data_IF_630701524191
#
_entry.id   IF_630701524191
#
_cell.length_a   1.000
_cell.length_b   1.000
_cell.length_c   1.000
_cell.angle_alpha   90.00
_cell.angle_beta   90.00
_cell.angle_gamma   90.00
#
_symmetry.space_group_name_H-M   'P 1'
#
loop_
_entity.id
_entity.type
_entity.pdbx_description
1 polymer ?
#
# COMPACT_ATOMS: atom_id res chain seq x y z
N UNK A 1 -30.68 -14.27 -7.49
CA UNK A 1 -29.63 -15.87 -7.34
C UNK A 1 -28.54 -15.59 -7.90
N UNK A 2 -27.90 -14.34 -7.12
CA UNK A 2 -26.26 -13.79 -7.70
C UNK A 2 -25.52 -15.00 -6.43
N UNK A 3 -24.68 -15.85 -6.89
CA UNK A 3 -24.10 -16.87 -6.63
C UNK A 3 -22.61 -15.89 -6.09
N UNK A 4 -22.25 -16.39 -4.58
CA UNK A 4 -20.92 -15.90 -4.12
C UNK A 4 -20.24 -16.60 -4.77
N UNK A 5 -19.50 -16.33 -5.67
CA UNK A 5 -17.97 -16.68 -6.23
C UNK A 5 -17.06 -16.25 -5.42
N UNK A 6 -16.44 -16.37 -4.64
CA UNK A 6 -15.61 -15.98 -3.53
C UNK A 6 -13.96 -15.79 -4.39
N UNK A 7 -14.04 -14.27 -4.37
CA UNK A 7 -12.56 -14.73 -5.31
C UNK A 7 -11.35 -15.49 -4.41
N UNK A 8 -11.18 -16.57 -5.05
CA UNK A 8 -9.47 -17.11 -4.45
C UNK A 8 -8.86 -15.98 -4.37
N UNK A 9 -8.31 -15.68 -3.45
CA UNK A 9 -6.50 -14.65 -3.92
C UNK A 9 -5.88 -15.74 -3.99
N UNK A 10 -5.32 -15.47 -5.17
CA UNK A 10 -3.84 -16.57 -6.30
C UNK A 10 -2.83 -16.35 -5.33
N UNK A 11 -2.41 -17.75 -4.86
CA UNK A 11 -1.40 -17.50 -3.99
C UNK A 11 0.21 -17.78 -4.62
N UNK A 12 0.13 -16.04 -4.55
CA UNK A 12 1.41 -15.32 -4.39
C UNK A 12 2.33 -16.06 -3.68
N UNK A 13 3.14 -16.35 -3.30
CA UNK A 13 4.22 -17.13 -2.92
C UNK A 13 5.35 -16.16 -2.56
N UNK A 14 4.43 -14.97 -1.94
CA UNK A 14 5.07 -13.88 -0.99
C UNK A 14 6.52 -14.48 -0.16
N UNK A 15 7.45 -13.81 0.22
CA UNK A 15 8.44 -14.20 1.42
C UNK A 15 7.81 -13.66 2.59
N UNK A 16 6.98 -14.14 3.22
CA UNK A 16 5.98 -13.91 4.30
C UNK A 16 6.84 -13.65 5.72
N UNK A 17 8.13 -14.36 5.72
CA UNK A 17 8.94 -13.91 6.82
C UNK A 17 9.33 -12.25 7.09
N UNK A 18 9.29 -11.24 5.75
CA UNK A 18 9.10 -10.04 6.07
C UNK A 18 8.45 -9.31 6.62
N UNK A 19 7.05 -9.56 6.77
CA UNK A 19 6.12 -9.32 7.26
C UNK A 19 6.00 -9.28 8.44
N UNK A 20 6.68 -7.59 8.98
CA UNK A 20 6.09 -7.46 10.59
C UNK A 20 4.53 -7.57 11.21
N UNK A 21 4.24 -7.83 12.22
CA UNK A 21 3.06 -7.93 12.47
C UNK A 21 2.38 -6.71 13.01
N UNK A 22 1.26 -6.44 12.62
CA UNK A 22 0.76 -4.94 12.68
C UNK A 22 0.28 -4.03 13.87
N UNK A 23 1.36 -3.57 14.91
CA UNK A 23 1.23 -2.92 16.49
C UNK A 23 -0.03 -1.92 15.99
N UNK A 24 -0.56 -1.98 17.45
CA UNK A 24 -2.07 -1.52 17.43
C UNK A 24 -1.79 -0.57 17.97
N UNK A 25 -1.92 0.82 17.51
CA UNK A 25 -2.01 2.60 17.90
C UNK A 25 -3.25 2.84 18.88
N UNK A 26 -4.16 2.82 18.33
CA UNK A 26 -5.19 3.09 18.73
C UNK A 26 -6.08 1.99 18.47
N UNK A 27 -7.81 2.09 19.41
CA UNK A 27 -8.83 1.42 19.48
C UNK A 27 -9.96 2.36 19.80
N UNK A 28 -10.96 2.37 18.62
CA UNK A 28 -11.82 2.92 18.92
C UNK A 28 -13.15 2.93 20.12
N UNK A 29 -13.78 3.54 20.68
CA UNK A 29 -14.70 3.10 21.62
C UNK A 29 -15.43 2.69 21.57
N UNK A 30 -15.78 2.02 21.67
CA UNK A 30 -17.44 0.85 21.50
C UNK A 30 -17.42 0.01 20.37
N UNK A 31 -16.07 -0.29 19.99
CA UNK A 31 -15.61 -1.24 18.72
C UNK A 31 -15.37 -2.39 19.07
N UNK A 32 -15.96 -3.42 18.24
CA UNK A 32 -15.67 -4.95 18.72
C UNK A 32 -13.84 -4.74 19.05
N UNK A 33 -13.22 -4.37 18.64
CA UNK A 33 -11.68 -4.83 19.31
C UNK A 33 -11.95 -3.96 20.80
N UNK A 34 -12.19 -2.69 21.20
CA UNK A 34 -12.67 -2.59 22.28
C UNK A 34 -13.22 -3.70 23.62
N UNK A 35 -14.46 -4.50 22.80
CA UNK A 35 -14.98 -5.31 23.30
C UNK A 35 -14.38 -6.53 23.52
N UNK A 36 -13.70 -6.53 22.58
CA UNK A 36 -12.19 -8.48 22.99
C UNK A 36 -11.64 -8.18 24.38
N UNK A 37 -11.28 -6.75 23.97
CA UNK A 37 -10.24 -6.60 25.45
C UNK A 37 -8.81 -6.22 24.72
N UNK A 38 -8.61 -5.73 23.40
CA UNK A 38 -7.51 -5.35 22.52
C UNK A 38 -7.06 -4.42 23.74
N UNK A 39 -5.23 -4.15 23.40
CA UNK A 39 -4.91 -2.93 23.77
C UNK A 39 -4.10 -2.40 23.36
N UNK A 40 -3.72 -1.42 23.36
CA UNK A 40 -2.80 -0.24 22.42
C UNK A 40 -1.42 -0.90 22.53
N UNK A 41 -0.54 -1.11 21.44
CA UNK A 41 0.79 -2.07 21.42
C UNK A 41 0.61 -3.43 20.94
N UNK A 42 -0.71 -4.12 21.49
CA UNK A 42 -1.01 -5.27 21.09
C UNK A 42 -0.41 -5.44 19.52
N UNK A 43 0.02 -6.41 18.84
CA UNK A 43 0.68 -7.38 17.46
C UNK A 43 -0.28 -7.47 16.95
N UNK A 44 -0.80 -7.77 15.56
CA UNK A 44 -2.18 -8.26 14.90
C UNK A 44 -1.01 -9.34 14.16
N UNK A 45 -1.17 -10.79 14.29
CA UNK A 45 -0.09 -11.63 13.46
C UNK A 45 -0.57 -11.84 12.22
N UNK A 46 -2.00 -12.02 12.27
CA UNK A 46 -2.38 -12.98 11.34
C UNK A 46 -4.53 -13.01 11.13
N UNK A 47 -4.99 -12.77 10.03
CA UNK A 47 -6.37 -13.06 10.06
C UNK A 47 -6.10 -14.00 9.38
N UNK A 48 -7.39 -15.33 9.60
CA UNK A 48 -7.49 -16.24 9.08
C UNK A 48 -6.57 -16.72 8.44
N UNK A 49 -5.52 -16.67 8.92
CA UNK A 49 -3.88 -17.55 8.60
C UNK A 49 -3.32 -16.61 7.72
N UNK A 50 -4.17 -15.49 7.74
CA UNK A 50 -3.17 -14.70 6.09
C UNK A 50 -2.57 -13.92 7.28
N UNK A 51 -0.92 -12.90 6.57
CA UNK A 51 -0.42 -12.20 7.23
C UNK A 51 -0.94 -10.98 6.53
N UNK A 52 -1.62 -9.83 7.06
CA UNK A 52 -1.64 -8.59 6.22
C UNK A 52 -0.42 -8.02 6.03
N UNK A 53 -0.12 -7.58 4.76
CA UNK A 53 1.16 -6.86 4.38
C UNK A 53 1.27 -5.40 4.73
N UNK A 54 0.06 -4.55 4.73
CA UNK A 54 -0.54 -3.33 5.08
C UNK A 54 -2.03 -2.99 5.23
N UNK A 55 -2.53 -2.03 5.31
CA UNK A 55 -3.91 -1.64 5.66
C UNK A 55 -4.63 -2.04 4.73
N UNK A 56 -4.53 -2.31 3.35
CA UNK A 56 -5.19 -2.70 2.20
C UNK A 56 -5.72 -4.48 2.64
N UNK A 57 -4.78 -4.75 2.80
CA UNK A 57 -4.80 -6.09 2.98
C UNK A 57 -5.79 -6.77 4.27
N UNK A 58 -5.41 -6.00 5.52
CA UNK A 58 -5.96 -5.37 6.89
C UNK A 58 -7.64 -5.35 6.56
N UNK A 59 -7.64 -3.88 5.90
CA UNK A 59 -9.25 -3.69 5.40
C UNK A 59 -9.87 -5.00 4.21
N UNK A 60 -9.29 -5.69 3.72
CA UNK A 60 -9.86 -6.49 3.11
C UNK A 60 -10.09 -7.93 3.57
N UNK A 61 -8.96 -8.23 4.54
CA UNK A 61 -9.34 -9.54 5.66
C UNK A 61 -10.37 -9.70 6.08
N UNK A 62 -10.78 -8.39 6.76
CA UNK A 62 -11.91 -8.05 7.50
C UNK A 62 -13.10 -7.64 7.25
N UNK A 63 -13.20 -7.67 5.34
CA UNK A 63 -14.84 -7.83 5.10
C UNK A 63 -15.71 -9.29 5.37
N UNK A 64 -14.69 -10.14 5.80
CA UNK A 64 -15.20 -11.68 5.94
C UNK A 64 -16.43 -11.43 7.60
N UNK A 65 -17.19 -12.30 7.33
CA UNK A 65 -18.11 -12.21 8.59
C UNK A 65 -17.56 -13.16 9.58
N UNK A 66 -16.82 -14.46 9.34
CA UNK A 66 -16.05 -14.82 10.06
C UNK A 66 -14.56 -15.08 10.33
N UNK A 67 -13.89 -14.37 11.28
CA UNK A 67 -12.86 -14.01 11.37
C UNK A 67 -11.90 -14.85 12.48
N UNK A 68 -10.64 -15.23 12.49
CA UNK A 68 -9.61 -16.16 13.02
C UNK A 68 -8.52 -14.40 13.36
N UNK A 69 -8.26 -14.53 14.31
CA UNK A 69 -7.73 -13.22 14.23
C UNK A 69 -6.53 -14.09 15.74
N UNK A 70 -5.03 -13.60 15.31
CA UNK A 70 -3.73 -14.02 15.64
C UNK A 70 -3.16 -12.98 16.24
N UNK A 71 -2.95 -12.68 17.73
CA UNK A 71 -2.92 -10.88 18.53
C UNK A 71 -1.76 -12.09 19.30
N UNK A 72 -0.75 -11.34 19.61
CA UNK A 72 0.60 -11.27 20.15
C UNK A 72 0.12 -9.76 21.35
N UNK A 73 0.11 -9.99 22.60
CA UNK A 73 0.12 -9.24 23.59
C UNK A 73 1.16 -8.65 24.02
N UNK A 74 1.10 -7.68 24.53
CA UNK A 74 2.76 -6.98 25.14
C UNK A 74 3.62 -7.78 26.03
N UNK A 75 2.51 -8.67 27.05
CA UNK A 75 3.38 -9.48 27.57
C UNK A 75 3.88 -10.82 26.80
N UNK A 76 3.95 -11.20 25.48
CA UNK A 76 4.40 -11.71 24.69
C UNK A 76 3.49 -13.15 24.30
N UNK A 77 2.50 -13.45 24.68
CA UNK A 77 1.54 -14.39 24.84
C UNK A 77 0.37 -14.44 23.57
N UNK A 78 0.72 -15.33 22.78
CA UNK A 78 0.00 -15.45 21.59
C UNK A 78 -1.44 -15.71 22.05
N UNK A 79 -2.57 -14.85 21.50
CA UNK A 79 -4.15 -15.42 21.50
C UNK A 79 -4.66 -15.95 19.91
N UNK A 80 -5.85 -16.92 20.02
CA UNK A 80 -6.05 -17.13 18.72
C UNK A 80 -7.80 -16.83 19.01
N UNK A 81 -8.31 -15.64 18.69
CA UNK A 81 -9.55 -15.27 18.73
C UNK A 81 -10.77 -15.27 17.84
N UNK A 82 -11.76 -15.98 18.30
CA UNK A 82 -12.44 -16.18 16.87
C UNK A 82 -13.71 -15.22 17.12
N UNK A 83 -13.99 -14.45 15.73
CA UNK A 83 -15.36 -13.20 16.00
C UNK A 83 -16.11 -13.59 14.89
N UNK A 84 -17.20 -13.56 15.66
CA UNK A 84 -18.78 -13.49 14.15
C UNK A 84 -18.80 -12.14 14.29
N UNK A 85 -19.06 -11.36 13.20
CA UNK A 85 -19.79 -9.90 12.81
C UNK A 85 -20.33 -9.93 11.36
N UNK A 86 -21.30 -8.61 11.19
CA UNK A 86 -21.65 -8.37 9.49
C UNK A 86 -20.72 -7.77 9.38
N UNK A 87 -20.53 -7.64 7.66
CA UNK A 87 -19.57 -7.65 6.87
C UNK A 87 -18.97 -6.00 6.49
N UNK A 88 -19.81 -4.95 7.50
CA UNK A 88 -19.88 -3.93 7.38
C UNK A 88 -19.43 -3.16 8.78
N UNK A 89 -19.42 -4.43 9.59
CA UNK A 89 -18.70 -4.34 11.13
C UNK A 89 -16.94 -3.95 11.32
N UNK A 90 -16.43 -2.82 11.07
CA UNK A 90 -15.29 -2.67 12.04
C UNK A 90 -14.59 -3.20 13.09
N UNK A 91 -13.69 -3.56 12.61
CA UNK A 91 -12.97 -3.74 14.46
C UNK A 91 -11.74 -2.56 15.75
N UNK A 92 -12.48 -1.71 14.89
CA UNK A 92 -12.01 -0.47 15.07
C UNK A 92 -10.37 0.10 15.23
N UNK A 93 -9.50 -1.03 15.05
CA UNK A 93 -8.01 -0.85 15.19
C UNK A 93 -7.36 0.17 14.15
N UNK A 94 -6.70 0.98 14.35
CA UNK A 94 -5.83 1.58 13.94
C UNK A 94 -4.09 1.19 14.79
N UNK A 95 -3.21 1.50 13.40
CA UNK A 95 -1.79 0.50 13.56
C UNK A 95 -0.87 1.54 13.48
N UNK A 96 0.03 1.55 14.09
CA UNK A 96 1.30 2.60 13.85
C UNK A 96 1.95 3.02 12.89
N UNK A 97 1.43 2.01 11.63
CA UNK A 97 2.57 1.73 10.23
C UNK A 97 1.32 1.66 9.30
N UNK A 98 1.19 2.27 8.29
CA UNK A 98 0.39 1.89 7.12
C UNK A 98 1.06 0.72 6.44
N UNK A 99 2.41 0.02 6.17
CA UNK A 99 2.78 -0.76 5.60
C UNK A 99 3.51 -1.70 6.60
N UNK A 100 2.99 -3.17 6.44
CA UNK A 100 3.71 -3.68 7.23
C UNK A 100 5.37 -4.71 6.92
N UNK A 101 5.28 -4.52 5.80
CA UNK A 101 6.30 -5.14 4.78
C UNK A 101 7.37 -4.60 4.41
N UNK A 102 7.17 -2.99 5.08
CA UNK A 102 8.18 -2.16 4.30
C UNK A 102 7.74 -1.33 3.42
N UNK A 103 8.32 -0.56 2.85
CA UNK A 103 8.64 0.62 2.11
C UNK A 103 9.20 0.97 0.94
N UNK A 104 8.62 0.24 -0.55
CA UNK A 104 8.79 0.71 -1.71
C UNK A 104 9.86 2.23 -1.83
N UNK A 105 10.54 2.17 -1.95
CA UNK A 105 11.70 3.24 -2.36
C UNK A 105 11.55 3.50 -3.71
N UNK A 106 11.60 5.11 -4.07
CA UNK A 106 11.84 5.69 -5.51
C UNK A 106 12.98 4.93 -5.49
N UNK A 107 13.57 4.92 -6.90
CA UNK A 107 15.04 4.46 -7.64
C UNK A 107 15.34 4.89 -8.76
N UNK A 108 14.58 6.56 -8.88
CA UNK A 108 14.87 7.75 -9.32
C UNK A 108 15.66 8.91 -8.99
N UNK A 109 16.52 9.09 -9.95
CA UNK A 109 16.86 10.49 -9.37
C UNK A 109 16.91 11.52 -10.38
N UNK A 110 15.64 12.03 -10.08
CA UNK A 110 14.77 13.59 -10.89
C UNK A 110 15.73 14.86 -10.68
N UNK A 111 15.96 15.68 -11.66
CA UNK A 111 16.76 16.78 -11.09
C UNK A 111 16.12 17.54 -10.12
N UNK A 112 14.69 17.57 -10.12
CA UNK A 112 13.39 18.58 -9.54
C UNK A 112 13.19 17.65 -8.19
N UNK A 113 14.02 16.30 -7.94
CA UNK A 113 13.47 15.76 -6.70
C UNK A 113 13.57 16.53 -5.38
N UNK A 114 12.43 16.81 -4.60
CA UNK A 114 12.73 17.91 -3.84
C UNK A 114 13.33 17.12 -2.39
N UNK A 115 13.33 15.71 -2.34
CA UNK A 115 13.64 14.81 -1.12
C UNK A 115 15.37 14.99 -1.74
N UNK A 116 16.06 15.17 -2.87
CA UNK A 116 17.32 14.87 -2.89
C UNK A 116 18.02 16.41 -2.72
N UNK A 117 16.97 17.30 -2.79
CA UNK A 117 17.55 18.68 -2.39
C UNK A 117 17.61 19.16 -1.22
N UNK A 118 17.29 18.18 -0.12
CA UNK A 118 17.05 18.92 1.36
C UNK A 118 18.32 18.67 1.86
N UNK A 119 18.69 19.50 2.73
CA UNK A 119 19.94 19.64 3.49
C UNK A 119 20.24 18.66 4.30
N UNK A 120 21.60 18.36 3.93
CA UNK A 120 21.97 17.12 4.79
C UNK A 120 22.32 17.45 6.61
N UNK A 121 22.31 16.42 7.25
CA UNK A 121 22.06 16.37 8.47
C UNK A 121 20.39 16.28 9.15
N UNK A 122 19.41 16.62 8.53
CA UNK A 122 18.17 16.35 9.15
C UNK A 122 17.39 15.13 9.85
N UNK A 123 16.77 14.93 10.11
CA UNK A 123 15.95 13.49 10.71
C UNK A 123 15.87 13.00 9.87
N UNK A 124 15.87 11.67 9.57
CA UNK A 124 16.44 10.41 8.72
C UNK A 124 14.87 10.50 7.85
N UNK A 125 13.89 10.48 8.33
CA UNK A 125 12.74 10.53 7.55
C UNK A 125 12.17 11.50 6.85
N UNK A 126 12.94 12.61 6.72
CA UNK A 126 13.32 13.69 5.47
C UNK A 126 13.71 13.11 4.11
N UNK A 127 14.62 12.13 4.08
CA UNK A 127 15.50 11.41 3.06
C UNK A 127 14.51 10.22 2.55
N UNK A 128 13.60 9.86 3.35
CA UNK A 128 12.41 8.69 2.56
C UNK A 128 11.97 9.17 1.37
N UNK A 129 12.49 8.56 0.13
CA UNK A 129 11.91 9.04 -1.15
C UNK A 129 10.80 7.54 -1.44
N UNK A 130 9.13 7.57 -0.86
CA UNK A 130 8.78 6.98 -1.25
C UNK A 130 7.82 6.89 -3.34
N UNK A 131 7.98 5.19 -3.22
CA UNK A 131 7.17 4.95 -4.69
C UNK A 131 6.72 4.37 -4.54
N UNK A 132 5.63 3.93 -3.84
CA UNK A 132 4.46 2.82 -3.22
C UNK A 132 3.01 3.31 -3.78
N UNK A 133 2.41 2.05 -4.44
CA UNK A 133 1.25 1.92 -5.29
C UNK A 133 0.46 2.32 -3.96
N UNK A 134 0.39 1.36 -2.82
CA UNK A 134 -0.01 1.54 -1.26
C UNK A 134 -0.64 2.87 -0.85
N UNK A 135 0.93 3.42 -0.59
CA UNK A 135 0.50 4.79 -0.30
C UNK A 135 -0.12 6.00 -1.04
N UNK A 136 -0.27 5.48 -2.64
CA UNK A 136 -0.29 6.57 -3.52
C UNK A 136 -2.25 6.12 -3.04
N UNK A 137 -2.78 4.98 -3.45
CA UNK A 137 -4.06 4.23 -2.83
C UNK A 137 -4.72 5.33 -1.68
N UNK A 138 -3.90 5.31 -0.71
CA UNK A 138 -3.75 4.95 0.76
C UNK A 138 -4.37 6.85 0.84
N UNK A 139 -3.41 7.17 0.50
CA UNK A 139 -2.57 8.89 0.69
C UNK A 139 -2.61 9.87 -0.49
N UNK A 140 -2.63 9.39 -1.68
CA UNK A 140 -2.50 10.29 -2.61
C UNK A 140 -1.19 10.40 -2.84
N UNK A 141 -0.27 10.03 -2.54
CA UNK A 141 1.15 9.57 -2.58
C UNK A 141 1.30 9.68 -4.08
N UNK A 142 2.21 10.44 -4.78
CA UNK A 142 2.54 10.47 -6.58
C UNK A 142 3.39 9.22 -6.57
N UNK A 143 3.33 8.01 -7.65
CA UNK A 143 4.13 7.30 -8.22
C UNK A 143 4.50 7.23 -9.43
N UNK A 144 6.04 6.67 -9.53
CA UNK A 144 6.52 6.86 -10.80
C UNK A 144 6.24 5.69 -11.94
N UNK A 145 5.81 4.68 -11.71
CA UNK A 145 5.47 3.48 -11.68
C UNK A 145 6.74 2.71 -12.67
N UNK A 146 7.56 3.04 -12.17
CA UNK A 146 9.03 2.62 -12.29
C UNK A 146 9.63 1.42 -11.63
N UNK A 147 9.00 0.90 -10.29
CA UNK A 147 9.41 0.24 -9.67
C UNK A 147 8.60 -0.99 -9.35
N UNK A 148 7.27 -0.87 -9.96
CA UNK A 148 6.30 -1.72 -9.86
C UNK A 148 6.33 -3.51 -10.50
N UNK A 149 6.38 -4.72 -9.53
CA UNK A 149 6.84 -5.30 -10.40
C UNK A 149 5.42 -6.42 -10.78
N UNK A 150 5.26 -7.56 -11.24
CA UNK A 150 4.44 -8.25 -11.71
C UNK A 150 3.34 -8.27 -11.17
N UNK A 151 3.78 -8.89 -9.77
CA UNK A 151 2.83 -9.30 -8.67
C UNK A 151 2.03 -7.98 -8.21
N UNK A 152 2.83 -6.58 -8.31
CA UNK A 152 1.87 -5.07 -7.80
C UNK A 152 0.75 -4.77 -8.72
N UNK A 153 1.26 -5.56 -10.15
CA UNK A 153 0.21 -5.11 -11.48
C UNK A 153 -0.94 -6.04 -11.06
N UNK A 154 -0.76 -6.81 -10.86
CA UNK A 154 -1.60 -7.95 -10.56
C UNK A 154 -2.48 -7.51 -9.37
N UNK A 155 -1.54 -7.25 -8.50
CA UNK A 155 -2.52 -6.57 -7.11
C UNK A 155 -3.46 -5.73 -6.99
N UNK A 156 -3.07 -4.53 -7.89
CA UNK A 156 -3.79 -3.50 -7.90
C UNK A 156 -4.71 -3.78 -8.72
N UNK A 157 -4.72 -4.84 -10.03
CA UNK A 157 -6.14 -5.43 -10.29
C UNK A 157 -7.40 -6.15 -9.83
N UNK A 158 -6.71 -6.94 -9.14
CA UNK A 158 -7.58 -7.83 -8.42
C UNK A 158 -8.09 -6.97 -7.14
N UNK A 159 -7.75 -6.30 -6.23
CA UNK A 159 -8.01 -5.64 -5.28
C UNK A 159 -8.56 -4.13 -5.90
N UNK A 160 -8.63 -3.95 -7.26
CA UNK A 160 -9.04 -2.68 -7.92
C UNK A 160 -8.83 -1.25 -6.98
N UNK A 161 -7.31 -0.78 -7.03
CA UNK A 161 -6.83 -0.13 -6.30
C UNK A 161 -7.44 1.55 -7.37
N UNK A 162 -8.06 2.23 -6.47
CA UNK A 162 -8.49 3.25 -7.84
C UNK A 162 -9.14 4.31 -6.58
N UNK A 163 -8.19 5.45 -6.93
CA UNK A 163 -7.77 6.51 -7.77
C UNK A 163 -6.55 5.80 -7.54
N UNK A 164 -5.23 5.96 -8.29
CA UNK A 164 -3.70 6.08 -8.02
C UNK A 164 -3.11 7.08 -8.33
N UNK A 165 -2.22 7.70 -7.64
CA UNK A 165 -2.06 9.38 -8.36
C UNK A 165 -0.16 8.88 -9.25
N UNK A 166 0.08 9.91 -10.51
CA UNK A 166 1.07 9.01 -11.06
C UNK A 166 1.92 10.50 -11.55
N UNK A 167 2.75 10.17 -11.74
CA UNK A 167 3.98 11.17 -11.93
C UNK A 167 4.45 11.00 -13.34
N UNK A 168 3.94 11.69 -14.15
CA UNK A 168 3.99 11.43 -15.73
C UNK A 168 5.06 12.29 -16.19
N UNK A 169 5.48 13.42 -15.76
CA UNK A 169 6.50 14.55 -16.42
C UNK A 169 7.03 14.86 -17.82
N UNK A 170 6.22 13.44 -18.84
CA UNK A 170 6.37 13.49 -19.82
C UNK A 170 5.97 12.63 -20.86
N UNK A 171 5.26 12.80 -21.85
CA UNK A 171 4.93 11.34 -22.91
C UNK A 171 5.90 11.03 -23.58
N UNK A 172 6.64 11.29 -23.94
CA UNK A 172 8.07 11.11 -24.94
C UNK A 172 8.70 10.15 -23.75
N UNK A 173 9.04 8.46 -24.09
CA UNK A 173 9.98 7.96 -23.48
C UNK A 173 11.31 8.18 -23.49
N UNK A 174 12.01 9.20 -24.37
CA UNK A 174 13.42 9.19 -24.09
C UNK A 174 13.55 10.57 -22.95
N UNK A 175 12.66 11.92 -23.09
CA UNK A 175 12.60 12.65 -22.35
C UNK A 175 12.50 12.44 -20.86
N UNK A 176 11.13 11.67 -20.93
CA UNK A 176 10.79 10.54 -19.31
C UNK A 176 12.17 10.22 -18.71
N UNK A 177 12.62 8.81 -19.71
CA UNK A 177 13.35 8.59 -18.74
C UNK A 177 14.79 9.65 -18.34
N UNK A 178 15.23 10.52 -19.40
CA UNK A 178 16.24 11.27 -19.16
C UNK A 178 16.21 12.32 -17.53
N UNK A 179 14.71 12.63 -17.73
CA UNK A 179 14.16 13.24 -16.58
C UNK A 179 14.45 12.63 -15.16
N UNK A 180 13.66 11.15 -15.62
CA UNK A 180 13.75 10.65 -14.47
C UNK A 180 15.47 10.21 -13.87
N UNK A 181 15.83 10.10 -14.81
CA UNK A 181 17.48 9.46 -14.87
C UNK A 181 17.24 7.81 -14.55
N UNK A 182 16.21 6.97 -15.18
CA UNK A 182 15.67 6.12 -14.76
C UNK A 182 15.83 5.46 -16.53
N UNK A 183 16.16 4.03 -17.10
CA UNK A 183 15.53 3.28 -18.21
C UNK A 183 14.41 2.73 -17.79
N UNK A 184 13.67 2.31 -17.07
CA UNK A 184 12.48 1.64 -16.85
C UNK A 184 11.41 2.83 -16.52
N UNK A 185 11.67 4.37 -16.74
CA UNK A 185 10.61 5.25 -17.24
C UNK A 185 10.07 5.14 -18.87
N UNK A 186 10.49 4.45 -19.38
CA UNK A 186 9.42 4.63 -20.72
C UNK A 186 8.72 4.01 -21.26
N UNK A 187 8.32 2.87 -20.19
CA UNK A 187 6.94 2.08 -20.62
C UNK A 187 5.84 3.23 -20.18
N UNK A 188 5.46 4.46 -20.14
CA UNK A 188 4.56 5.11 -19.47
C UNK A 188 3.15 5.02 -19.85
N UNK A 189 3.38 5.39 -21.28
CA UNK A 189 2.02 5.56 -22.55
C UNK A 189 1.14 3.90 -22.01
N UNK A 190 2.15 2.64 -22.16
CA UNK A 190 1.31 1.27 -22.37
C UNK A 190 1.10 1.36 -20.92
N UNK A 191 1.83 1.37 -20.13
CA UNK A 191 1.06 1.57 -18.35
C UNK A 191 -0.19 2.21 -18.46
N UNK A 192 -0.19 3.73 -18.84
CA UNK A 192 -1.31 4.53 -18.54
C UNK A 192 -2.69 3.52 -19.85
N UNK A 193 -2.70 3.15 -20.43
CA UNK A 193 -3.42 2.45 -21.33
C UNK A 193 -3.67 1.50 -20.68
N UNK A 194 -2.89 0.37 -20.07
CA UNK A 194 -3.49 -0.50 -18.96
C UNK A 194 -4.37 0.10 -18.34
N UNK A 195 -4.32 0.89 -17.39
CA UNK A 195 -4.98 1.36 -16.15
C UNK A 195 -6.16 2.18 -16.83
N UNK A 196 -6.16 2.54 -18.20
CA UNK A 196 -7.63 2.70 -18.79
C UNK A 196 -8.60 1.40 -19.37
N UNK A 197 -7.78 0.47 -19.39
CA UNK A 197 -8.17 -0.92 -19.98
C UNK A 197 -8.80 -1.67 -18.74
N UNK A 198 -7.90 -1.50 -17.72
CA UNK A 198 -8.70 -2.22 -16.05
C UNK A 198 -9.67 -1.20 -15.89
N UNK A 199 -10.01 -0.14 -16.38
CA UNK A 199 -11.01 0.92 -15.18
C UNK A 199 -10.75 1.49 -13.67
N UNK A 200 -9.13 1.67 -13.88
CA UNK A 200 -8.62 2.11 -12.88
C UNK A 200 -8.05 3.70 -12.80
N UNK A 201 -8.99 4.69 -12.57
CA UNK A 201 -8.63 6.34 -12.46
C UNK A 201 -7.31 6.80 -11.67
N UNK A 202 -6.60 7.41 -12.30
CA UNK A 202 -5.54 7.80 -12.08
C UNK A 202 -5.57 9.72 -12.02
N UNK A 203 -4.73 10.20 -11.17
CA UNK A 203 -4.53 11.37 -11.05
C UNK A 203 -2.77 12.07 -11.57
N UNK A 204 -3.26 12.67 -12.82
CA UNK A 204 -1.53 12.98 -13.49
C UNK A 204 -1.24 14.18 -12.85
N UNK A 205 0.22 14.05 -12.68
CA UNK A 205 1.29 14.90 -11.96
C UNK A 205 2.65 15.46 -13.05
N UNK A 206 2.43 16.74 -13.35
CA UNK A 206 3.66 16.90 -14.28
C UNK A 206 4.42 18.00 -13.34
N UNK A 207 5.85 18.33 -13.14
CA UNK A 207 6.54 19.15 -13.04
C UNK A 207 7.20 19.55 -14.25
N UNK A 208 6.46 21.07 -14.21
CA UNK A 208 6.88 21.81 -15.60
C UNK A 208 8.75 22.11 -15.45
N UNK A 209 9.59 21.71 -16.32
CA UNK A 209 11.03 22.12 -16.21
C UNK A 209 11.76 23.03 -17.56
N UNK A 210 11.41 23.83 -17.12
CA UNK A 210 11.63 24.82 -18.54
C UNK A 210 12.88 24.65 -19.34
N UNK A 211 12.28 24.54 -20.57
CA UNK A 211 13.53 24.60 -21.83
C UNK A 211 13.56 22.94 -21.54
N UNK A 212 12.85 21.85 -21.25
CA UNK A 212 12.63 20.72 -20.80
C UNK A 212 11.45 19.61 -21.34
N UNK A 213 10.87 19.88 -20.74
CA UNK A 213 9.33 19.39 -21.09
C UNK A 213 8.05 20.38 -21.55
N UNK A 214 8.13 21.60 -21.52
CA UNK A 214 7.58 23.09 -21.72
C UNK A 214 7.05 22.72 -23.18
#
# INVERSE_FOLDING_TARGET
YFSSSGIKMGTIKLNQNKIKPAVIASIVSGSIGEEIGFEVGDQLISINGVKPRDLIDYKFLISEEILQLKILDKKGKIHKIDIEKDQDDQLGLAFTEALFDGLKQCNNRCPFCFIDQQPSGKRKSLYLKDDDYRLSFLYGSYLTLTNLSKNDWLRIEEQRLTPLFVSVHATDPSLRSKLLKNPNAIDLLAQLAWFSKKRIQIHAQIVVCPKIND
#
